data_IF_083464373996
#
_entry.id   IF_083464373996
#
_cell.length_a   1.000
_cell.length_b   1.000
_cell.length_c   1.000
_cell.angle_alpha   90.00
_cell.angle_beta   90.00
_cell.angle_gamma   90.00
#
_symmetry.space_group_name_H-M   'P 1'
#
loop_
_entity.id
_entity.type
_entity.pdbx_description
1 polymer ?
#
# COMPACT_ATOMS: atom_id res chain seq x y z
N UNK A 1 6.18 9.22 -4.52
CA UNK A 1 6.77 8.18 -4.42
C UNK A 1 5.96 6.79 -4.47
N UNK A 2 6.76 5.63 -4.23
CA UNK A 2 5.99 4.75 -5.21
C UNK A 2 6.60 3.34 -4.60
N UNK A 3 5.17 1.91 -4.53
CA UNK A 3 6.18 0.91 -4.02
C UNK A 3 5.48 0.34 -5.10
N UNK A 4 6.54 -0.95 -6.19
CA UNK A 4 6.25 -2.16 -6.77
C UNK A 4 6.60 -3.34 -5.77
N UNK A 5 5.52 -4.51 -6.45
CA UNK A 5 5.09 -5.34 -5.97
C UNK A 5 4.07 -6.49 -5.71
N UNK A 6 3.93 -6.93 -5.54
CA UNK A 6 2.71 -8.28 -5.06
C UNK A 6 2.24 -7.90 -4.22
N UNK A 7 0.70 -8.16 -4.22
CA UNK A 7 -0.09 -8.45 -3.05
C UNK A 7 -0.06 -9.31 -2.26
N UNK A 8 -0.12 -9.72 -1.02
CA UNK A 8 0.60 -10.72 0.04
C UNK A 8 -0.80 -10.99 0.51
N UNK A 9 -1.47 -9.94 1.00
CA UNK A 9 -3.23 -10.11 1.74
C UNK A 9 -3.78 -8.33 1.60
N UNK A 10 -5.15 -8.86 1.57
CA UNK A 10 -5.87 -7.84 1.64
C UNK A 10 -6.52 -8.04 2.86
N UNK A 11 -6.91 -6.64 3.86
CA UNK A 11 -7.63 -7.01 5.20
C UNK A 11 -9.19 -6.37 4.66
N UNK A 12 -10.20 -6.85 5.87
CA UNK A 12 -11.49 -6.37 5.55
C UNK A 12 -11.20 -4.73 5.88
N UNK A 13 -12.33 -3.51 5.30
CA UNK A 13 -12.33 -2.59 5.85
C UNK A 13 -12.96 -2.36 7.15
N UNK A 14 -12.25 -1.61 7.95
CA UNK A 14 -12.78 -1.16 8.85
C UNK A 14 -12.83 0.49 9.16
N UNK A 15 -14.23 0.05 9.82
CA UNK A 15 -14.85 1.38 10.33
C UNK A 15 -14.59 1.94 11.54
N UNK A 16 -14.67 3.29 11.85
CA UNK A 16 -14.74 3.80 13.18
C UNK A 16 -15.93 4.71 13.04
N UNK A 17 -16.19 5.22 14.48
CA UNK A 17 -17.52 5.78 15.37
C UNK A 17 -17.27 7.57 14.50
N UNK A 18 -16.21 8.16 14.21
CA UNK A 18 -16.03 9.12 13.43
C UNK A 18 -16.59 8.96 11.75
N UNK A 19 -16.66 7.82 11.62
CA UNK A 19 -17.34 7.85 9.86
C UNK A 19 -15.95 7.86 9.27
N UNK A 20 -14.58 7.33 9.81
CA UNK A 20 -13.30 7.28 9.61
C UNK A 20 -13.60 5.90 8.92
N UNK A 21 -13.12 5.34 7.68
CA UNK A 21 -13.36 4.49 7.12
C UNK A 21 -11.83 3.96 6.34
N UNK A 22 -11.22 2.63 6.85
CA UNK A 22 -9.98 2.50 6.37
C UNK A 22 -10.01 0.73 5.53
N UNK A 23 -8.66 0.43 4.43
CA UNK A 23 -8.30 -0.81 4.22
C UNK A 23 -6.97 -0.99 4.08
N UNK A 24 -6.65 -2.12 4.37
CA UNK A 24 -5.16 -2.25 4.63
C UNK A 24 -4.76 -3.32 3.45
N UNK A 25 -4.02 -2.97 2.64
CA UNK A 25 -3.00 -4.07 2.15
C UNK A 25 -1.88 -4.45 2.58
N UNK A 26 -1.22 -5.95 2.27
CA UNK A 26 0.33 -5.85 2.39
C UNK A 26 0.76 -6.29 1.14
N UNK A 27 2.17 -5.51 0.96
CA UNK A 27 2.99 -5.51 -0.45
C UNK A 27 3.90 -6.43 -0.36
N UNK A 28 4.50 -7.39 -0.95
CA UNK A 28 6.14 -7.91 -0.87
C UNK A 28 6.11 -7.43 -2.06
N UNK A 29 7.50 -6.02 -2.07
CA UNK A 29 8.59 -5.81 -3.03
C UNK A 29 9.46 -6.82 -2.98
N UNK A 30 9.98 -6.72 -4.76
CA UNK A 30 10.18 -8.13 -5.99
C UNK A 30 11.99 -7.60 -5.85
N UNK A 31 12.41 -6.79 -5.05
CA UNK A 31 13.70 -6.39 -4.81
C UNK A 31 14.54 -7.97 -4.55
N UNK A 32 15.94 -7.86 -4.23
CA UNK A 32 16.67 -9.14 -3.53
C UNK A 32 16.37 -9.15 -2.02
N UNK A 33 16.30 -8.50 -1.26
CA UNK A 33 15.18 -8.39 -0.12
C UNK A 33 14.18 -8.61 0.04
N UNK A 34 13.53 -9.06 -0.50
CA UNK A 34 11.78 -9.08 -0.23
C UNK A 34 11.08 -8.60 1.33
N UNK A 35 10.46 -7.19 1.34
CA UNK A 35 10.18 -6.62 2.54
C UNK A 35 8.40 -6.63 2.24
N UNK A 36 7.60 -7.19 3.08
CA UNK A 36 6.41 -6.96 3.50
C UNK A 36 6.05 -5.32 4.16
N UNK A 37 5.42 -5.01 3.66
CA UNK A 37 4.71 -3.66 3.72
C UNK A 37 3.81 -3.88 3.62
N UNK A 38 2.75 -3.34 5.04
CA UNK A 38 1.28 -2.19 4.87
C UNK A 38 1.37 -1.06 4.41
N UNK A 39 0.14 -1.55 3.72
CA UNK A 39 -0.50 0.09 3.45
C UNK A 39 -1.63 0.54 3.72
N UNK A 40 -2.49 1.69 4.17
CA UNK A 40 -3.30 2.40 4.31
C UNK A 40 -4.25 2.87 3.17
N UNK A 41 -5.12 2.68 2.99
CA UNK A 41 -6.37 2.85 1.47
C UNK A 41 -7.11 3.68 2.48
N UNK A 42 -7.52 4.70 2.50
CA UNK A 42 -8.55 5.90 3.34
C UNK A 42 -9.32 6.35 2.81
N UNK A 43 -11.19 6.17 2.86
CA UNK A 43 -12.13 6.79 2.56
C UNK A 43 -12.29 7.06 0.70
N UNK A 44 -12.69 7.14 0.22
CA UNK A 44 -12.95 7.04 -1.10
C UNK A 44 -11.63 6.08 -2.06
N UNK A 45 -10.30 6.11 -1.82
CA UNK A 45 -9.31 5.02 -1.92
C UNK A 45 -9.56 3.82 -1.52
N UNK A 46 -10.31 3.91 -0.96
CA UNK A 46 -10.84 2.16 -0.29
C UNK A 46 -11.06 1.53 -1.48
N UNK A 47 -11.78 1.85 -2.65
CA UNK A 47 -12.88 1.30 -3.69
C UNK A 47 -11.64 1.17 -5.04
N UNK A 48 -9.96 1.62 -4.55
CA UNK A 48 -8.92 1.23 -5.66
C UNK A 48 -9.13 0.00 -5.52
N UNK A 49 -9.25 -0.77 -4.43
CA UNK A 49 -8.85 -2.17 -3.73
C UNK A 49 -9.71 -3.20 -4.25
N UNK A 50 -10.98 -3.21 -5.02
CA UNK A 50 -12.09 -3.73 -4.79
C UNK A 50 -11.91 -4.71 -6.06
N UNK A 51 -11.28 -4.74 -7.00
CA UNK A 51 -10.78 -5.44 -8.49
C UNK A 51 -9.34 -6.14 -7.90
N UNK A 52 -8.46 -5.64 -6.76
CA UNK A 52 -7.11 -6.43 -6.32
C UNK A 52 -7.00 -7.32 -5.57
N UNK A 53 -6.36 -8.65 -5.75
CA UNK A 53 -6.44 -10.09 -5.63
C UNK A 53 -5.15 -10.20 -4.69
N UNK A 54 -4.78 -11.09 -3.55
CA UNK A 54 -3.73 -11.62 -3.80
C UNK A 54 -2.79 -12.15 -4.72
N UNK A 55 -1.42 -12.37 -5.00
CA UNK A 55 -1.04 -12.12 -6.02
C UNK A 55 -0.05 -11.70 -7.18
N UNK A 56 -1.50 -10.92 -7.31
CA UNK A 56 -1.30 -9.37 -8.33
C UNK A 56 -0.33 -8.37 -7.98
N UNK A 57 0.50 -8.43 -9.11
CA UNK A 57 1.64 -7.63 -9.31
C UNK A 57 1.20 -6.07 -9.60
N UNK A 58 1.53 -5.03 -8.69
CA UNK A 58 0.94 -3.84 -8.54
C UNK A 58 2.58 -2.73 -8.61
N UNK A 59 1.82 -1.41 -9.08
CA UNK A 59 2.73 -0.43 -8.66
C UNK A 59 1.47 0.67 -7.50
N UNK A 60 2.05 1.15 -6.31
CA UNK A 60 0.93 1.85 -4.98
C UNK A 60 1.41 2.95 -5.11
N UNK A 61 1.38 4.29 -5.49
CA UNK A 61 2.06 5.27 -5.51
C UNK A 61 1.01 6.04 -3.92
N UNK A 62 2.33 5.86 -3.27
CA UNK A 62 1.99 5.79 -1.33
C UNK A 62 2.48 7.79 -1.30
N UNK A 63 1.73 7.90 -0.06
CA UNK A 63 2.39 9.15 0.91
C UNK A 63 3.17 8.54 2.03
N UNK A 64 3.98 8.85 3.23
CA UNK A 64 4.75 8.51 4.32
C UNK A 64 4.01 9.88 4.81
N UNK A 65 3.48 9.48 6.10
CA UNK A 65 3.01 10.18 7.15
C UNK A 65 3.16 9.91 8.45
N UNK A 66 3.97 11.16 8.91
CA UNK A 66 5.02 10.76 10.94
C UNK A 66 3.41 11.41 11.66
N UNK A 67 3.11 10.33 12.55
CA UNK A 67 2.83 10.78 13.54
C UNK A 67 3.25 11.29 14.89
N UNK A 68 2.98 12.43 15.77
CA UNK A 68 3.34 12.05 17.12
C UNK A 68 1.88 11.66 18.26
N UNK A 69 2.77 11.05 18.85
CA UNK A 69 1.49 10.49 20.04
C UNK A 69 2.04 10.55 21.64
N UNK A 70 1.43 10.52 21.84
CA UNK A 70 1.79 10.86 23.48
C UNK A 70 1.10 9.68 24.42
N UNK A 71 1.65 8.63 24.73
CA UNK A 71 0.90 7.46 25.74
C UNK A 71 0.53 7.64 26.57
N UNK A 72 -0.37 7.28 27.58
CA UNK A 72 -1.20 7.72 28.93
C UNK A 72 -0.11 8.16 30.13
N UNK A 73 1.09 7.48 29.98
CA UNK A 73 2.16 7.77 30.77
C UNK A 73 3.53 9.18 30.20
N UNK A 74 3.13 10.04 29.61
CA UNK A 74 3.54 10.93 29.11
C UNK A 74 4.37 10.72 28.52
N UNK A 75 4.79 9.55 27.99
CA UNK A 75 6.19 9.20 26.90
C UNK A 75 5.37 9.50 25.59
N UNK A 76 6.39 10.49 24.34
CA UNK A 76 6.20 10.74 23.52
C UNK A 76 6.61 9.61 22.54
N UNK A 77 5.66 9.23 21.85
CA UNK A 77 6.05 7.91 20.58
C UNK A 77 5.91 8.51 19.17
N UNK A 78 6.68 8.57 18.52
CA UNK A 78 6.57 8.55 16.62
C UNK A 78 6.11 7.10 15.58
N UNK A 79 5.10 7.61 14.93
CA UNK A 79 4.37 6.19 13.94
C UNK A 79 4.19 6.92 13.08
N UNK A 80 5.15 6.08 11.78
CA UNK A 80 5.10 6.31 10.21
C UNK A 80 3.58 5.14 9.79
N UNK A 81 2.51 6.23 9.16
CA UNK A 81 1.95 5.11 8.18
C UNK A 81 2.43 5.41 6.92
N UNK A 82 2.48 4.39 6.27
CA UNK A 82 2.28 4.39 4.63
C UNK A 82 0.70 4.46 3.82
N UNK A 83 0.23 5.66 2.94
CA UNK A 83 -1.49 6.17 2.55
C UNK A 83 -0.51 5.84 1.30
N UNK A 84 -1.65 4.40 0.50
CA UNK A 84 -1.43 4.56 -0.98
C UNK A 84 -2.80 5.54 -1.52
N UNK A 85 -2.70 6.17 -2.39
CA UNK A 85 -3.86 7.34 -2.63
C UNK A 85 -4.24 6.80 -4.82
N UNK A 86 -3.11 6.07 -5.20
CA UNK A 86 -3.24 5.49 -6.36
C UNK A 86 -2.95 4.20 -6.67
N UNK A 87 -3.84 3.06 -7.39
CA UNK A 87 -2.83 1.83 -7.90
C UNK A 87 -2.83 1.73 -9.38
N UNK A 88 -1.59 1.19 -10.01
CA UNK A 88 -1.56 0.52 -11.18
C UNK A 88 -1.48 -1.06 -11.32
N UNK A 89 -2.29 -1.76 -12.14
CA UNK A 89 -2.30 -3.38 -11.89
C UNK A 89 -0.45 -2.89 -13.08
N UNK A 90 0.32 -3.81 -12.79
CA UNK A 90 1.23 -3.92 -13.12
C UNK A 90 1.65 -4.62 -13.87
N UNK A 91 0.73 -4.82 -15.42
CA UNK A 91 1.23 -5.80 -16.33
C UNK A 91 2.12 -5.41 -17.52
N UNK A 92 3.24 -5.97 -17.71
CA UNK A 92 4.27 -5.97 -18.32
C UNK A 92 3.52 -5.67 -20.06
N UNK A 93 3.66 -4.56 -20.39
CA UNK A 93 2.72 -4.08 -21.96
C UNK A 93 3.67 -5.08 -22.69
N UNK A 94 3.52 -5.47 -23.87
CA UNK A 94 4.28 -6.36 -24.49
C UNK A 94 5.11 -5.24 -25.36
N UNK A 95 5.19 -4.13 -25.27
CA UNK A 95 5.90 -3.04 -25.62
C UNK A 95 7.31 -2.72 -24.50
N UNK A 96 7.62 -3.62 -24.01
CA UNK A 96 8.65 -3.18 -22.98
C UNK A 96 9.82 -4.78 -23.47
N UNK A 97 9.28 -5.64 -24.36
CA UNK A 97 10.37 -6.85 -24.64
C UNK A 97 10.36 -6.65 -26.18
N UNK A 98 10.47 -5.49 -26.79
CA UNK A 98 10.96 -4.52 -27.81
C UNK A 98 12.18 -4.41 -27.91
N UNK A 99 12.39 -3.45 -26.81
CA UNK A 99 13.80 -2.46 -26.16
C UNK A 99 14.68 -3.23 -25.61
N UNK A 100 14.94 -5.13 -25.57
CA UNK A 100 15.84 -5.55 -25.29
C UNK A 100 17.19 -5.68 -25.74
N UNK A 101 18.39 -5.54 -26.17
CA UNK A 101 19.29 -5.80 -26.57
C UNK A 101 19.61 -7.65 -26.55
N UNK A 102 19.37 -8.36 -27.72
CA UNK A 102 19.51 -9.64 -27.40
C UNK A 102 20.54 -10.12 -27.09
#
# INVERSE_FOLDING_TARGET
MEIIGRIKKIFNIQKFESGFKKREVVITTEEPYPQDIIIEFVQEKIELLENIKPKDKVKIFINIRGREWTNPEGVIKYFNSIQGWKIEEFSLSSEDFDDLPF
#
